data_IF_702122120030
#
_entry.id   IF_702122120030
#
_cell.length_a   1.000
_cell.length_b   1.000
_cell.length_c   1.000
_cell.angle_alpha   90.00
_cell.angle_beta   90.00
_cell.angle_gamma   90.00
#
_symmetry.space_group_name_H-M   'P 1'
#
loop_
_entity.id
_entity.type
_entity.pdbx_description
1 polymer ?
#
# COMPACT_ATOMS: atom_id res chain seq x y z
N UNK A 1 -2.40 -19.96 18.68
CA UNK A 1 -1.14 -19.58 17.61
C UNK A 1 -1.86 -18.44 16.58
N UNK A 2 -1.31 -17.66 16.69
CA UNK A 2 -2.00 -16.37 15.55
C UNK A 2 -1.59 -16.60 14.06
N UNK A 3 -2.42 -15.81 13.16
CA UNK A 3 -2.98 -16.16 11.84
C UNK A 3 -0.60 -15.87 10.87
N UNK A 4 -0.09 -14.72 11.89
CA UNK A 4 1.39 -14.35 11.54
C UNK A 4 2.05 -14.79 12.50
N UNK A 5 1.64 -15.73 13.31
CA UNK A 5 3.07 -15.99 14.72
C UNK A 5 4.52 -16.33 14.09
N UNK A 6 5.30 -15.22 14.59
CA UNK A 6 6.54 -15.64 14.18
C UNK A 6 7.29 -14.36 13.46
N UNK A 7 5.99 -14.14 12.55
CA UNK A 7 6.26 -13.25 11.52
C UNK A 7 6.87 -12.01 11.56
N UNK A 8 7.97 -11.21 10.67
CA UNK A 8 8.64 -10.27 10.82
C UNK A 8 8.05 -9.19 9.67
N UNK A 9 7.10 -8.38 10.43
CA UNK A 9 6.53 -6.87 9.22
C UNK A 9 6.78 -5.61 9.49
N UNK A 10 7.21 -4.80 7.98
CA UNK A 10 7.51 -3.38 8.06
C UNK A 10 5.92 -3.07 7.53
N UNK A 11 5.79 -2.30 7.98
CA UNK A 11 4.35 -1.45 7.59
C UNK A 11 4.55 -0.19 7.84
N UNK A 12 4.27 0.95 6.23
CA UNK A 12 4.79 2.15 6.28
C UNK A 12 3.63 3.00 6.24
N UNK A 13 3.37 4.21 6.95
CA UNK A 13 2.42 5.16 7.28
C UNK A 13 1.71 4.78 8.50
N UNK A 14 2.01 3.62 9.53
CA UNK A 14 1.45 3.20 10.20
C UNK A 14 0.95 3.33 11.40
N UNK A 15 1.68 5.21 11.88
CA UNK A 15 1.29 6.08 12.83
C UNK A 15 -0.79 6.11 12.86
N UNK A 16 -0.90 6.08 11.92
CA UNK A 16 -2.46 6.44 11.89
C UNK A 16 -3.51 5.66 10.77
N UNK A 17 -4.91 5.97 11.12
CA UNK A 17 -5.72 5.03 10.24
C UNK A 17 -5.50 3.53 9.75
N UNK A 18 -5.89 3.48 8.37
CA UNK A 18 -5.39 1.89 8.17
C UNK A 18 -3.75 1.41 8.47
N UNK A 19 -2.97 1.94 8.01
CA UNK A 19 -1.71 1.73 8.65
C UNK A 19 -1.59 0.90 9.94
N UNK A 20 -1.98 1.89 11.28
CA UNK A 20 -2.38 1.58 12.29
C UNK A 20 -3.04 0.36 12.61
N UNK A 21 -4.06 0.23 11.81
CA UNK A 21 -5.25 -0.50 12.15
C UNK A 21 -4.54 -2.45 11.82
N UNK A 22 -3.49 -2.22 10.46
CA UNK A 22 -2.45 -3.19 9.94
C UNK A 22 -1.67 -3.30 11.31
N UNK A 23 -1.13 -2.59 11.78
CA UNK A 23 0.02 -3.05 12.88
C UNK A 23 -0.23 -3.74 14.42
N UNK A 24 -1.78 -3.32 14.45
CA UNK A 24 -2.29 -3.51 15.92
C UNK A 24 -3.03 -5.46 15.28
N UNK A 25 -3.19 -5.74 14.42
CA UNK A 25 -3.99 -6.68 14.02
C UNK A 25 -2.61 -7.57 13.30
N UNK A 26 -1.90 -7.20 13.30
CA UNK A 26 -0.36 -8.16 13.14
C UNK A 26 -0.01 -8.55 14.27
N UNK A 27 0.53 -7.43 14.96
CA UNK A 27 1.15 -7.79 16.35
C UNK A 27 -0.32 -8.69 17.09
N UNK A 28 -1.46 -8.38 17.27
CA UNK A 28 -2.47 -9.36 17.97
C UNK A 28 -1.88 -10.65 17.33
N UNK A 29 -2.18 -10.92 16.11
CA UNK A 29 -1.65 -12.29 15.15
C UNK A 29 -0.32 -13.03 15.63
N UNK A 30 0.67 -12.00 16.15
CA UNK A 30 1.80 -12.75 16.49
C UNK A 30 3.07 -12.00 15.91
N UNK A 31 2.68 -11.42 15.19
CA UNK A 31 3.90 -10.65 14.15
C UNK A 31 4.70 -9.36 15.26
N UNK A 32 6.06 -9.62 14.56
CA UNK A 32 6.91 -8.68 15.02
C UNK A 32 6.61 -7.00 14.48
N UNK A 33 6.49 -6.32 14.69
CA UNK A 33 6.33 -5.08 13.95
C UNK A 33 6.62 -4.44 13.82
N UNK A 34 8.00 -3.28 12.70
CA UNK A 34 8.51 -1.68 12.36
C UNK A 34 7.02 -1.08 12.07
N UNK A 35 6.86 -0.73 13.07
CA UNK A 35 6.01 0.92 12.76
C UNK A 35 6.28 2.02 12.33
N UNK A 36 6.39 1.94 10.90
CA UNK A 36 7.18 3.17 10.08
C UNK A 36 6.02 4.29 9.92
N UNK A 37 6.50 5.63 10.47
CA UNK A 37 5.39 6.86 10.13
C UNK A 37 6.31 8.46 10.65
N UNK A 38 6.51 8.90 9.53
CA UNK A 38 7.24 10.43 9.50
C UNK A 38 6.88 11.12 10.32
N UNK A 39 5.13 10.97 10.83
CA UNK A 39 4.71 11.61 11.78
C UNK A 39 3.70 12.89 10.51
N UNK A 40 4.08 13.50 9.20
CA UNK A 40 3.47 14.40 8.84
C UNK A 40 2.30 14.72 9.20
N UNK A 41 2.34 15.89 8.04
CA UNK A 41 0.53 16.38 7.67
C UNK A 41 0.20 15.58 7.03
N UNK A 42 -1.76 15.31 6.23
CA UNK A 42 -1.92 14.84 5.05
C UNK A 42 -1.34 15.29 3.85
N UNK A 43 -0.69 17.00 3.43
CA UNK A 43 0.22 16.99 2.73
C UNK A 43 1.26 16.31 2.90
N UNK A 44 1.76 16.07 3.85
CA UNK A 44 3.32 15.52 3.81
C UNK A 44 4.72 16.59 4.51
N UNK A 45 3.72 17.99 5.01
CA UNK A 45 4.96 18.58 5.93
C UNK A 45 4.81 18.36 7.36
N UNK A 46 6.30 18.44 7.85
CA UNK A 46 6.61 18.26 9.03
C UNK A 46 7.04 16.66 9.39
N UNK A 47 7.86 16.35 10.53
CA UNK A 47 7.79 15.32 11.32
C UNK A 47 8.09 14.95 12.73
N UNK A 48 6.92 14.10 13.09
CA UNK A 48 7.10 14.09 14.40
C UNK A 48 6.39 12.33 14.84
N UNK A 49 7.46 11.84 15.80
CA UNK A 49 7.69 10.82 16.33
C UNK A 49 6.48 10.01 16.55
N UNK A 50 5.40 10.70 17.54
CA UNK A 50 4.75 10.88 18.36
C UNK A 50 3.85 9.82 17.90
N UNK A 51 3.01 9.59 16.66
CA UNK A 51 2.09 9.03 15.93
C UNK A 51 2.99 7.51 16.31
N UNK A 52 4.11 7.09 15.51
CA UNK A 52 4.76 5.98 15.23
C UNK A 52 4.64 4.93 16.76
N UNK A 53 4.80 5.82 17.81
CA UNK A 53 5.40 5.53 19.36
C UNK A 53 4.32 5.52 19.71
N UNK A 54 3.40 5.92 19.57
CA UNK A 54 1.62 5.71 20.36
C UNK A 54 1.32 4.21 20.01
N UNK A 55 1.59 3.69 18.76
CA UNK A 55 0.76 2.36 18.20
C UNK A 55 2.04 1.52 18.65
N UNK A 56 3.13 1.66 18.91
CA UNK A 56 4.38 0.30 19.41
C UNK A 56 3.76 0.34 21.09
N UNK A 57 3.19 1.74 21.89
CA UNK A 57 3.08 1.59 22.95
C UNK A 57 1.95 1.07 22.99
N UNK A 58 0.89 0.87 22.03
CA UNK A 58 -0.55 0.17 22.34
C UNK A 58 -0.22 -1.24 22.15
N UNK A 59 0.37 -1.57 21.12
CA UNK A 59 0.91 -2.84 20.57
C UNK A 59 1.45 -3.89 22.24
N UNK A 60 2.94 -2.96 22.38
CA UNK A 60 3.52 -2.75 23.46
C UNK A 60 2.55 -3.86 24.99
N UNK A 61 1.91 -2.77 24.95
CA UNK A 61 0.76 -2.76 26.22
C UNK A 61 0.12 -4.04 26.27
N UNK A 62 -0.61 -4.25 24.74
CA UNK A 62 -1.13 -5.40 24.80
C UNK A 62 -0.28 -6.62 24.58
N UNK A 63 1.33 -6.67 24.81
CA UNK A 63 2.04 -8.48 24.61
C UNK A 63 2.74 -8.18 23.62
N UNK A 64 2.47 -7.74 22.75
CA UNK A 64 2.56 -7.73 21.45
C UNK A 64 4.40 -7.09 21.17
N UNK A 65 4.94 -7.24 20.12
CA UNK A 65 5.95 -6.79 19.88
C UNK A 65 6.18 -5.99 18.94
N UNK A 66 7.07 -4.30 19.25
CA UNK A 66 6.75 -3.64 18.08
C UNK A 66 8.01 -2.49 17.97
N UNK A 67 8.23 -1.97 17.73
CA UNK A 67 9.37 -1.02 17.67
C UNK A 67 9.21 0.04 16.52
N UNK A 68 9.05 1.31 16.92
CA UNK A 68 9.04 2.48 15.73
C UNK A 68 10.20 2.92 15.32
N UNK A 69 9.89 3.39 14.00
CA UNK A 69 11.01 3.75 12.56
C UNK A 69 9.99 5.18 12.35
N UNK A 70 11.19 5.99 11.76
CA UNK A 70 10.52 7.55 11.51
C UNK A 70 11.37 8.26 10.11
N UNK A 71 11.93 7.00 9.71
CA UNK A 71 12.65 7.03 8.44
C UNK A 71 11.66 7.74 7.13
N UNK A 72 12.07 8.17 6.28
CA UNK A 72 11.15 9.05 4.98
C UNK A 72 11.79 8.13 3.85
N UNK A 73 10.64 7.22 3.92
CA UNK A 73 10.70 6.36 2.82
C UNK A 73 10.52 6.73 1.01
N UNK A 74 10.53 8.01 0.90
CA UNK A 74 10.51 8.96 -0.25
C UNK A 74 12.50 9.05 -0.84
N UNK A 75 12.89 8.44 0.57
CA UNK A 75 14.14 8.46 -0.02
C UNK A 75 15.14 7.39 0.18
N UNK A 76 15.91 7.07 -0.66
CA UNK A 76 16.55 5.73 -1.08
C UNK A 76 17.09 5.35 0.20
N UNK A 77 17.89 5.90 1.29
CA UNK A 77 18.46 5.68 2.34
C UNK A 77 17.68 5.69 3.34
N UNK A 78 16.80 6.62 3.33
CA UNK A 78 15.52 5.99 4.61
C UNK A 78 14.68 5.03 4.53
N UNK A 79 14.51 4.37 3.33
CA UNK A 79 13.90 2.97 2.98
C UNK A 79 14.98 1.94 3.40
N UNK A 80 16.13 1.98 2.79
CA UNK A 80 17.14 0.98 3.46
C UNK A 80 16.98 0.62 5.02
N UNK A 81 17.41 2.05 5.77
CA UNK A 81 17.39 1.76 7.29
C UNK A 81 16.42 1.34 7.58
N UNK A 82 14.97 1.62 7.41
CA UNK A 82 13.49 0.76 7.31
C UNK A 82 14.06 -0.97 7.30
N UNK A 83 14.72 -1.32 6.53
CA UNK A 83 14.52 -2.70 6.19
C UNK A 83 16.05 -3.17 7.11
N UNK A 84 16.93 -2.44 7.32
CA UNK A 84 17.77 -2.74 8.20
C UNK A 84 17.56 -2.51 9.65
N UNK A 85 16.57 -1.85 9.98
CA UNK A 85 16.05 -1.94 11.36
C UNK A 85 15.24 -2.72 11.90
N UNK A 86 14.10 -3.54 10.56
CA UNK A 86 13.89 -4.67 10.61
C UNK A 86 14.62 -6.22 11.11
N UNK A 87 15.40 -6.16 9.96
CA UNK A 87 16.19 -7.10 9.92
C UNK A 87 17.46 -7.16 11.43
N UNK A 88 17.93 -5.91 12.07
CA UNK A 88 18.64 -5.86 13.26
C UNK A 88 17.96 -5.92 14.18
N UNK A 89 16.48 -5.67 14.42
CA UNK A 89 16.07 -5.42 15.98
C UNK A 89 15.48 -7.10 15.92
N UNK A 90 14.74 -7.43 14.70
CA UNK A 90 13.89 -8.84 14.85
C UNK A 90 14.48 -9.45 14.40
N UNK A 91 15.64 -9.93 13.22
CA UNK A 91 16.29 -10.79 12.88
C UNK A 91 16.27 -11.24 11.64
N UNK A 92 15.06 -10.98 10.78
CA UNK A 92 14.39 -10.93 9.64
C UNK A 92 13.65 -9.69 9.08
N UNK A 93 13.24 -10.43 8.06
CA UNK A 93 12.35 -9.87 6.96
C UNK A 93 10.96 -10.63 6.45
N UNK A 94 10.25 -10.59 7.18
CA UNK A 94 8.83 -11.68 6.22
C UNK A 94 7.82 -10.89 5.38
N UNK A 95 7.40 -9.41 5.83
CA UNK A 95 6.67 -8.69 5.62
C UNK A 95 6.87 -7.23 4.97
N UNK A 96 6.08 -6.49 4.04
CA UNK A 96 6.29 -5.56 3.38
C UNK A 96 4.76 -4.73 3.24
N UNK A 97 4.20 -4.21 3.80
CA UNK A 97 2.85 -3.68 3.96
C UNK A 97 3.42 -2.30 3.37
N UNK A 98 3.15 -1.41 2.17
CA UNK A 98 3.26 -0.51 1.76
C UNK A 98 2.12 0.63 2.04
N UNK A 99 2.41 1.49 2.79
CA UNK A 99 0.54 2.00 3.16
C UNK A 99 0.93 3.94 2.77
N UNK A 100 1.93 4.22 3.32
CA UNK A 100 2.36 5.22 3.52
C UNK A 100 2.00 6.28 2.20
N UNK A 101 1.25 7.39 2.79
CA UNK A 101 1.00 8.29 1.97
C UNK A 101 0.25 9.97 2.07
N UNK A 102 0.52 10.62 0.97
CA UNK A 102 -0.38 12.37 1.39
C UNK A 102 -1.05 12.80 -0.01
N UNK A 103 -1.69 13.62 0.25
CA UNK A 103 -3.06 13.97 -0.84
C UNK A 103 -2.00 15.73 -1.05
N UNK A 104 -1.97 15.65 -2.44
CA UNK A 104 -1.79 17.52 -2.72
C UNK A 104 -2.63 17.42 -4.57
N UNK A 105 -3.71 17.75 -3.65
CA UNK A 105 -4.59 17.50 -4.94
C UNK A 105 -4.83 19.17 -5.77
N UNK A 106 -5.18 18.69 -6.71
CA UNK A 106 -5.10 20.16 -8.10
C UNK A 106 -5.42 19.76 -9.84
N UNK A 107 -6.12 20.84 -10.14
CA UNK A 107 -6.52 20.51 -11.46
C UNK A 107 -5.37 20.80 -12.62
N UNK A 108 -5.38 19.90 -13.31
CA UNK A 108 -4.19 19.45 -14.51
C UNK A 108 -3.49 21.05 -14.89
N UNK A 109 -4.79 22.23 -15.55
CA UNK A 109 -4.02 23.30 -15.80
C UNK A 109 -3.49 24.34 -14.57
N UNK A 110 -3.60 23.80 -13.11
CA UNK A 110 -3.42 24.66 -12.35
C UNK A 110 -2.23 23.96 -11.17
N UNK A 111 -2.28 22.39 -11.14
CA UNK A 111 -1.21 21.95 -10.03
C UNK A 111 0.06 22.26 -10.33
N UNK A 112 0.52 22.97 -9.58
CA UNK A 112 2.32 22.89 -9.45
C UNK A 112 3.25 21.89 -9.08
N UNK A 113 4.32 21.79 -9.94
CA UNK A 113 5.10 20.61 -9.84
C UNK A 113 4.97 20.15 -8.25
N UNK A 114 5.60 20.58 -7.14
CA UNK A 114 6.28 20.57 -5.82
C UNK A 114 4.77 19.49 -5.62
N UNK A 115 3.45 19.90 -6.39
CA UNK A 115 2.38 19.19 -5.89
C UNK A 115 2.33 17.57 -6.44
N UNK A 116 2.99 17.70 -7.61
CA UNK A 116 3.12 16.18 -8.60
C UNK A 116 4.34 15.74 -7.99
N UNK A 117 5.57 16.82 -7.76
CA UNK A 117 6.66 15.67 -6.99
C UNK A 117 6.30 14.67 -5.76
N UNK A 118 6.01 15.84 -4.86
CA UNK A 118 5.20 14.98 -3.42
C UNK A 118 4.64 14.12 -3.00
N UNK A 119 3.64 13.80 -4.37
CA UNK A 119 2.77 12.60 -4.32
C UNK A 119 3.47 11.94 -4.73
N UNK A 120 4.00 11.81 -5.86
CA UNK A 120 4.76 10.53 -7.07
C UNK A 120 5.81 10.11 -5.93
N UNK A 121 6.78 10.99 -5.12
CA UNK A 121 8.07 10.72 -4.43
C UNK A 121 7.25 9.60 -3.12
N UNK A 122 6.10 10.46 -2.45
CA UNK A 122 5.85 9.41 -1.05
C UNK A 122 5.37 8.45 -1.70
N UNK A 123 4.03 8.10 -2.82
CA UNK A 123 3.78 6.93 -3.18
C UNK A 123 4.58 6.47 -4.28
N UNK A 124 4.58 6.65 -5.42
CA UNK A 124 4.97 5.78 -6.22
C UNK A 124 6.93 5.46 -6.02
N UNK A 125 7.35 6.34 -6.09
CA UNK A 125 9.15 6.16 -5.67
C UNK A 125 9.05 5.47 -4.22
N UNK A 126 8.64 5.49 -3.13
CA UNK A 126 8.49 5.31 -1.16
C UNK A 126 8.06 3.99 -1.85
N UNK A 127 7.42 3.80 -2.31
CA UNK A 127 6.88 2.18 -2.47
C UNK A 127 7.71 1.01 -2.95
N UNK A 128 8.43 1.58 -4.58
CA UNK A 128 9.70 1.34 -4.89
C UNK A 128 10.78 0.74 -3.70
N UNK A 129 10.84 1.70 -3.43
CA UNK A 129 12.27 2.20 -2.30
C UNK A 129 11.99 0.68 -1.41
N UNK A 130 11.58 0.93 -0.74
CA UNK A 130 10.96 -0.03 0.14
C UNK A 130 10.80 -1.52 -0.24
N UNK A 131 10.48 -1.46 -1.26
CA UNK A 131 9.65 -2.88 -1.97
C UNK A 131 11.65 -3.41 -2.12
N UNK A 132 12.54 -2.69 -3.14
CA UNK A 132 14.07 -2.55 -4.01
C UNK A 132 14.15 -3.38 -2.62
N UNK A 133 14.80 -2.31 -1.36
CA UNK A 133 15.33 -3.12 -0.28
C UNK A 133 15.09 -4.56 0.26
N UNK A 134 13.84 -4.32 0.25
CA UNK A 134 13.65 -5.53 0.85
C UNK A 134 13.33 -7.26 -0.18
N UNK A 135 13.15 -6.82 -1.29
CA UNK A 135 13.42 -7.70 -2.41
C UNK A 135 14.96 -8.19 -2.81
N UNK A 136 16.07 -6.84 -2.44
CA UNK A 136 17.65 -7.13 -2.23
C UNK A 136 17.71 -8.17 -0.91
N UNK A 137 17.42 -8.11 0.21
CA UNK A 137 17.29 -8.65 1.56
C UNK A 137 16.80 -10.52 1.34
N UNK A 138 15.47 -10.72 0.33
CA UNK A 138 15.16 -11.81 0.17
C UNK A 138 15.90 -12.75 -0.92
N UNK A 139 16.16 -12.01 -1.78
CA UNK A 139 17.57 -12.43 -3.05
C UNK A 139 18.67 -12.98 -1.95
N UNK A 140 19.17 -12.14 -1.30
CA UNK A 140 20.07 -12.85 -0.61
C UNK A 140 20.22 -13.68 0.42
N UNK A 141 18.92 -13.81 1.14
CA UNK A 141 18.27 -14.98 1.64
C UNK A 141 18.38 -16.22 0.88
N UNK A 142 17.55 -16.02 0.04
CA UNK A 142 17.65 -17.23 -1.22
C UNK A 142 19.11 -17.94 -1.59
N UNK A 143 19.48 -16.43 -1.98
CA UNK A 143 20.75 -17.02 -2.33
C UNK A 143 22.18 -18.00 -1.34
N UNK A 144 21.76 -17.78 -0.17
CA UNK A 144 22.28 -18.21 1.04
C UNK A 144 21.38 -19.67 1.68
N UNK A 145 20.89 -20.20 0.46
CA UNK A 145 19.69 -21.01 1.30
C UNK A 145 18.38 -21.40 2.02
N UNK A 146 18.35 -20.21 2.40
CA UNK A 146 17.51 -19.43 3.11
C UNK A 146 16.16 -18.97 2.36
N UNK A 147 15.38 -19.97 1.58
CA UNK A 147 14.69 -19.89 1.04
C UNK A 147 12.84 -18.67 1.95
N UNK A 148 12.68 -17.53 1.37
CA UNK A 148 11.74 -16.66 1.93
C UNK A 148 10.78 -17.49 1.68
N UNK A 149 9.85 -17.39 2.51
CA UNK A 149 8.35 -17.46 1.98
C UNK A 149 7.70 -15.92 2.53
N UNK A 150 7.81 -15.08 1.76
CA UNK A 150 7.39 -13.40 1.62
C UNK A 150 6.46 -13.30 1.52
N UNK A 151 5.68 -11.80 1.75
CA UNK A 151 4.59 -11.29 1.12
C UNK A 151 4.75 -9.75 1.10
N UNK A 152 4.73 -9.11 0.30
CA UNK A 152 4.42 -7.49 -0.22
C UNK A 152 3.05 -7.07 -0.38
N UNK A 153 2.64 -6.84 0.24
CA UNK A 153 1.22 -5.98 0.27
C UNK A 153 1.38 -4.18 -0.29
N UNK A 154 1.02 -3.89 -1.06
CA UNK A 154 1.14 -2.55 -1.45
C UNK A 154 -0.31 -1.52 -1.81
N UNK A 155 -0.58 -0.58 -1.12
CA UNK A 155 -1.53 -0.08 -1.08
C UNK A 155 -1.85 1.08 -2.35
N UNK A 156 -2.87 0.68 -3.42
CA UNK A 156 -2.98 1.16 -4.37
C UNK A 156 -4.34 1.97 -4.25
N UNK A 157 -5.11 2.17 -5.13
CA UNK A 157 -6.52 3.29 -4.92
C UNK A 157 -7.22 2.75 -5.77
N UNK A 158 -8.67 2.91 -5.74
CA UNK A 158 -10.14 3.27 -6.70
C UNK A 158 -9.79 4.56 -7.74
N UNK A 159 -9.22 5.93 -7.30
CA UNK A 159 -8.53 6.90 -8.00
C UNK A 159 -7.31 6.19 -8.56
N UNK A 160 -7.63 6.12 -10.21
CA UNK A 160 -6.56 5.55 -11.48
C UNK A 160 -6.85 4.39 -11.77
N UNK A 161 -7.92 3.39 -11.29
CA UNK A 161 -8.15 2.36 -11.45
C UNK A 161 -9.74 2.25 -11.82
N UNK A 162 -9.97 2.34 -11.27
CA UNK A 162 -11.86 1.92 -11.35
C UNK A 162 -12.25 3.81 -11.24
N UNK A 163 -12.13 4.07 -10.85
CA UNK A 163 -12.56 5.84 -10.54
C UNK A 163 -11.83 6.53 -10.55
N UNK A 164 -12.06 7.26 -12.07
CA UNK A 164 -11.41 8.88 -12.40
C UNK A 164 -11.84 9.81 -11.81
N UNK A 165 -11.22 10.59 -10.54
CA UNK A 165 -11.40 11.56 -9.79
C UNK A 165 -10.46 12.55 -10.64
N UNK A 166 -11.16 13.68 -10.57
CA UNK A 166 -11.18 15.14 -10.98
C UNK A 166 -10.31 16.01 -10.24
N UNK A 167 -9.02 16.40 -9.86
CA UNK A 167 -8.16 17.17 -9.46
C UNK A 167 -6.96 16.13 -8.72
N UNK A 168 -7.12 14.68 -9.02
CA UNK A 168 -6.39 13.44 -8.50
C UNK A 168 -5.25 13.20 -9.68
N UNK A 169 -4.65 14.02 -10.28
CA UNK A 169 -3.71 12.72 -11.85
C UNK A 169 -2.69 12.76 -11.25
N UNK A 170 -2.00 13.33 -10.06
CA UNK A 170 -0.77 13.12 -9.31
C UNK A 170 -0.92 11.55 -8.95
N UNK A 171 -1.69 12.07 -8.23
CA UNK A 171 -2.71 10.30 -6.74
C UNK A 171 -2.83 9.50 -7.61
N UNK A 172 -3.69 9.62 -8.78
CA UNK A 172 -4.24 8.73 -9.54
C UNK A 172 -2.83 7.82 -10.77
N UNK A 173 -2.33 8.50 -11.17
CA UNK A 173 -1.13 8.13 -11.90
C UNK A 173 0.30 7.49 -10.63
N UNK A 174 0.07 7.94 -9.73
CA UNK A 174 0.93 7.01 -8.84
C UNK A 174 0.21 5.96 -8.18
N UNK A 175 -1.12 5.76 -7.94
CA UNK A 175 -1.58 4.68 -7.70
C UNK A 175 -1.78 3.73 -8.94
N UNK A 176 -2.32 3.81 -10.07
CA UNK A 176 -2.05 3.13 -10.88
C UNK A 176 -0.68 2.44 -11.46
N UNK A 177 0.48 3.11 -11.13
CA UNK A 177 1.56 3.14 -11.01
C UNK A 177 2.09 1.44 -10.18
N UNK A 178 1.36 2.23 -8.60
CA UNK A 178 1.46 1.08 -7.85
C UNK A 178 1.07 -0.32 -8.78
N UNK A 179 -0.11 -0.32 -8.73
CA UNK A 179 -0.96 -1.83 -9.18
C UNK A 179 -0.08 -2.58 -9.87
N UNK A 180 0.57 -1.58 -11.14
CA UNK A 180 1.06 -1.91 -12.36
C UNK A 180 2.91 -2.35 -11.80
N UNK A 181 3.47 -2.36 -10.97
CA UNK A 181 3.93 -2.31 -10.31
C UNK A 181 4.26 -3.74 -9.81
N UNK A 182 2.77 -3.92 -8.68
CA UNK A 182 2.49 -4.83 -8.26
C UNK A 182 2.89 -6.23 -8.55
N UNK A 183 2.13 -5.64 -9.94
CA UNK A 183 2.36 -7.34 -11.13
C UNK A 183 3.58 -7.78 -11.77
N UNK A 184 4.48 -6.71 -11.73
CA UNK A 184 5.85 -6.97 -12.46
C UNK A 184 6.65 -7.45 -10.73
N UNK A 185 6.29 -6.95 -9.85
CA UNK A 185 6.88 -7.51 -8.58
C UNK A 185 6.95 -8.74 -8.05
N UNK A 186 5.32 -9.63 -8.54
CA UNK A 186 4.78 -10.74 -8.67
C UNK A 186 5.94 -11.42 -8.94
N UNK A 187 5.62 -11.62 -10.27
CA UNK A 187 6.49 -12.17 -11.45
C UNK A 187 8.11 -12.30 -11.35
N UNK A 188 8.72 -10.95 -11.14
CA UNK A 188 10.02 -11.18 -10.77
C UNK A 188 10.34 -11.79 -9.34
N UNK A 189 9.74 -11.64 -8.37
CA UNK A 189 10.06 -12.06 -7.14
C UNK A 189 9.73 -13.35 -6.85
N UNK A 190 8.72 -14.40 -7.50
CA UNK A 190 8.35 -15.77 -7.36
C UNK A 190 9.61 -16.39 -7.00
N UNK A 191 10.83 -16.44 -7.99
CA UNK A 191 11.99 -17.12 -7.83
C UNK A 191 12.72 -17.06 -6.31
N UNK A 192 12.60 -15.97 -5.32
CA UNK A 192 12.90 -15.95 -4.40
C UNK A 192 11.99 -16.04 -3.28
N UNK A 193 10.43 -16.95 -3.51
CA UNK A 193 9.92 -17.30 -2.92
C UNK A 193 8.53 -16.18 -2.00
N UNK A 194 8.75 -14.60 -2.97
CA UNK A 194 8.15 -13.43 -2.51
C UNK A 194 6.46 -13.47 -3.28
N UNK A 195 5.66 -13.44 -2.72
CA UNK A 195 4.37 -12.85 -3.25
C UNK A 195 4.17 -11.78 -3.05
N UNK A 196 3.47 -10.90 -4.36
CA UNK A 196 3.23 -9.16 -4.29
C UNK A 196 1.92 -9.38 -4.70
N UNK A 197 1.21 -8.55 -4.07
CA UNK A 197 -0.19 -8.06 -4.16
C UNK A 197 -0.65 -6.45 -3.68
N UNK A 198 -1.67 -6.29 -4.35
CA UNK A 198 -2.04 -4.70 -3.73
C UNK A 198 -3.54 -4.93 -3.40
N UNK A 199 -3.74 -3.83 -2.41
CA UNK A 199 -5.06 -3.45 -2.04
C UNK A 199 -5.89 -2.22 -2.73
N UNK A 200 -6.67 -1.94 -2.80
CA UNK A 200 -7.43 -0.73 -3.31
C UNK A 200 -8.25 0.00 -2.00
N UNK A 201 -8.32 0.50 -1.35
CA UNK A 201 -8.80 0.47 0.08
C UNK A 201 -9.64 1.75 0.41
N UNK A 202 -11.36 1.46 0.35
CA UNK A 202 -12.17 2.44 1.20
C UNK A 202 -12.79 2.38 2.70
N UNK A 203 -11.92 4.11 3.17
CA UNK A 203 -11.70 3.72 4.61
C UNK A 203 -12.59 5.18 5.10
N UNK A 204 -12.69 5.41 5.64
CA UNK A 204 -12.98 6.70 6.57
C UNK A 204 -11.68 7.04 7.28
N UNK A 205 -10.40 7.77 6.69
CA UNK A 205 -9.65 8.13 7.39
C UNK A 205 -9.24 9.54 7.01
N UNK A 206 -7.88 10.13 7.87
CA UNK A 206 -7.74 11.53 8.04
C UNK A 206 -7.89 12.10 6.03
N UNK A 207 -7.06 11.26 5.76
CA UNK A 207 -6.74 11.26 4.07
C UNK A 207 -8.21 11.65 3.12
N UNK A 208 -8.88 10.35 3.65
CA UNK A 208 -10.33 10.44 2.55
C UNK A 208 -11.24 11.63 3.12
N UNK A 209 -11.01 11.76 4.26
CA UNK A 209 -12.01 12.88 5.18
C UNK A 209 -11.66 14.66 4.87
N UNK A 210 -10.81 14.56 3.98
CA UNK A 210 -9.65 15.80 3.53
C UNK A 210 -10.74 16.16 2.18
N UNK A 211 -11.06 14.91 1.34
CA UNK A 211 -11.36 15.32 0.23
C UNK A 211 -12.41 15.73 0.21
N UNK A 212 -13.06 16.73 -0.82
CA UNK A 212 -13.63 17.49 -0.86
C UNK A 212 -15.62 16.04 -1.09
N UNK A 213 -16.38 16.29 0.01
CA UNK A 213 -17.42 15.43 -0.05
C UNK A 213 -17.53 14.62 0.35
N UNK A 214 -16.37 14.09 1.13
CA UNK A 214 -16.47 12.58 1.25
C UNK A 214 -16.79 12.77 2.49
N UNK A 215 -16.92 13.65 3.30
CA UNK A 215 -17.27 13.65 5.17
C UNK A 215 -18.43 13.40 5.10
N UNK A 216 -19.24 13.51 4.32
CA UNK A 216 -20.66 13.42 4.31
C UNK A 216 -21.03 12.00 3.73
N UNK A 217 -20.40 11.50 3.11
CA UNK A 217 -20.37 9.93 2.76
C UNK A 217 -20.09 8.90 3.61
N UNK A 218 -19.17 9.17 4.27
CA UNK A 218 -18.70 8.03 5.53
C UNK A 218 -18.64 9.23 6.94
N UNK A 219 -19.82 9.48 6.95
CA UNK A 219 -20.22 9.90 8.45
C UNK A 219 -19.96 8.59 9.43
N UNK A 220 -19.64 8.91 10.59
CA UNK A 220 -19.74 7.68 11.62
C UNK A 220 -21.25 7.09 11.51
N UNK A 221 -21.47 5.79 11.69
CA UNK A 221 -22.83 5.10 12.46
C UNK A 221 -23.40 5.75 13.48
N UNK A 222 -24.69 5.43 13.54
CA UNK A 222 -25.01 5.63 14.77
C UNK A 222 -24.66 4.40 15.78
N UNK A 223 -25.03 4.59 17.12
CA UNK A 223 -24.79 3.93 18.39
C UNK A 223 -25.30 2.40 17.70
N UNK A 224 -24.35 1.75 17.53
CA UNK A 224 -25.24 -0.36 17.65
C UNK A 224 -24.73 -0.35 16.18
N UNK A 225 -24.96 0.21 15.54
CA UNK A 225 -24.77 0.25 13.56
C UNK A 225 -23.31 -0.55 13.09
N UNK A 226 -23.36 -0.90 12.44
CA UNK A 226 -21.92 -1.53 12.20
C UNK A 226 -21.02 -0.23 10.87
N UNK A 227 -19.93 0.00 11.39
CA UNK A 227 -19.47 0.61 10.94
C UNK A 227 -18.15 0.00 9.33
N UNK A 228 -18.97 0.36 8.45
CA UNK A 228 -18.47 0.10 6.94
C UNK A 228 -16.95 0.42 6.51
N UNK A 229 -16.85 1.79 7.26
CA UNK A 229 -15.99 2.60 6.81
C UNK A 229 -14.72 2.75 7.73
N UNK A 230 -14.77 1.81 8.89
CA UNK A 230 -13.78 1.77 9.93
C UNK A 230 -12.40 1.65 8.91
N UNK A 231 -11.73 1.57 9.32
CA UNK A 231 -10.02 1.86 8.86
C UNK A 231 -9.82 0.24 9.10
N UNK A 232 -10.37 -0.54 10.31
CA UNK A 232 -9.70 -1.38 10.58
C UNK A 232 -10.90 -2.86 9.65
N UNK A 233 -11.84 -2.55 8.87
CA UNK A 233 -12.55 -3.57 8.21
C UNK A 233 -11.18 -3.44 6.72
N UNK A 234 -10.14 -3.29 6.63
CA UNK A 234 -9.09 -3.32 5.53
C UNK A 234 -8.20 -4.34 6.23
N UNK A 235 -7.54 -4.35 7.06
CA UNK A 235 -6.58 -5.31 7.75
C UNK A 235 -6.89 -6.77 7.57
N UNK A 236 -8.32 -7.57 8.06
CA UNK A 236 -8.12 -8.58 8.02
C UNK A 236 -7.52 -9.33 6.10
N UNK A 237 -8.56 -8.65 5.01
CA UNK A 237 -7.52 -8.78 4.19
C UNK A 237 -6.17 -9.23 4.30
N UNK A 238 -5.54 -7.75 4.14
CA UNK A 238 -3.71 -7.67 4.62
C UNK A 238 -3.04 -8.82 5.07
N UNK A 239 -4.05 -9.20 6.31
CA UNK A 239 -3.05 -10.11 7.34
C UNK A 239 -3.42 -11.37 6.45
N UNK A 240 -4.55 -12.00 6.14
CA UNK A 240 -4.44 -12.95 5.40
C UNK A 240 -3.52 -13.26 4.03
N UNK A 241 -3.33 -11.79 3.32
CA UNK A 241 -2.44 -11.99 2.22
C UNK A 241 -0.80 -12.20 2.61
N UNK A 242 -0.76 -11.69 3.88
CA UNK A 242 0.73 -11.98 4.56
C UNK A 242 0.65 -13.71 5.61
N UNK A 243 0.20 -13.97 5.04
CA UNK A 243 -0.27 -15.49 5.77
C UNK A 243 1.09 -16.40 4.93
N UNK A 244 1.68 -17.53 5.82
CA UNK A 244 2.42 -18.53 5.01
C UNK A 244 1.84 -19.01 3.61
N UNK A 245 0.51 -19.62 4.49
CA UNK A 245 -0.14 -20.33 3.69
C UNK A 245 -0.79 -19.48 2.61
N UNK A 246 -0.70 -18.00 2.60
CA UNK A 246 -1.49 -17.24 1.56
C UNK A 246 -0.50 -18.33 -0.08
N UNK A 247 -1.69 -18.91 -1.09
CA UNK A 247 -0.95 -19.19 -2.14
C UNK A 247 -1.11 -17.61 -2.95
N UNK A 248 -2.04 -16.66 -2.75
CA UNK A 248 -2.11 -15.08 -3.95
C UNK A 248 -1.09 -14.80 -3.76
N UNK A 249 -0.92 -14.53 -5.36
CA UNK A 249 0.19 -13.46 -5.74
C UNK A 249 -0.25 -12.60 -7.28
N UNK A 250 0.23 -11.53 -7.44
CA UNK A 250 -0.18 -10.77 -8.78
C UNK A 250 -1.60 -10.49 -8.50
N UNK A 251 -2.44 -10.08 -7.86
CA UNK A 251 -3.39 -9.78 -7.74
C UNK A 251 -3.51 -8.18 -7.08
N UNK A 252 -4.39 -7.59 -7.44
CA UNK A 252 -5.16 -6.57 -6.89
C UNK A 252 -6.64 -6.14 -6.60
N UNK A 253 -6.67 -6.14 -5.27
CA UNK A 253 -8.10 -6.52 -4.38
C UNK A 253 -8.90 -4.54 -3.91
N UNK A 254 -9.87 -4.81 -4.67
CA UNK A 254 -10.62 -3.65 -4.14
C UNK A 254 -11.66 -4.00 -2.78
N UNK A 255 -11.40 -3.36 -1.44
CA UNK A 255 -11.71 -3.63 0.10
C UNK A 255 -12.40 -2.50 0.67
N UNK A 256 -14.03 -2.59 1.13
CA UNK A 256 -14.13 -1.66 1.60
C UNK A 256 -15.40 -2.71 2.39
N UNK A 257 -15.57 -2.18 3.38
CA UNK A 257 -16.52 -2.67 5.01
C UNK A 257 -16.29 -4.52 4.57
N UNK A 258 -17.38 -5.26 4.33
CA UNK A 258 -17.38 -6.56 4.52
C UNK A 258 -17.20 -6.99 2.95
N UNK A 259 -16.91 -6.01 1.75
CA UNK A 259 -16.96 -6.61 0.35
C UNK A 259 -15.93 -6.69 -0.01
N UNK A 260 -14.88 -7.35 -0.71
CA UNK A 260 -13.59 -7.35 -1.13
C UNK A 260 -13.75 -7.98 -2.97
N UNK A 261 -13.15 -7.56 -3.60
CA UNK A 261 -13.53 -7.64 -4.89
C UNK A 261 -12.20 -8.05 -5.70
N UNK A 262 -11.70 -8.84 -6.33
CA UNK A 262 -10.47 -8.84 -7.36
C UNK A 262 -10.62 -7.68 -8.30
N UNK A 263 -9.52 -6.79 -8.49
CA UNK A 263 -9.62 -5.99 -9.55
C UNK A 263 -8.99 -6.66 -11.13
N UNK A 264 -9.90 -6.69 -12.60
CA UNK A 264 -9.05 -7.17 -13.77
C UNK A 264 -8.18 -5.81 -13.61
N UNK A 265 -6.93 -6.18 -14.50
CA UNK A 265 -6.33 -5.45 -15.34
C UNK A 265 -6.61 -4.96 -16.45
N UNK A 266 -6.10 -3.76 -17.36
CA UNK A 266 -6.34 -3.46 -18.39
C UNK A 266 -6.45 -4.81 -19.29
N UNK A 267 -7.27 -4.63 -20.07
CA UNK A 267 -7.80 -6.28 -21.28
C UNK A 267 -8.27 -5.46 -22.54
N UNK A 268 -8.09 -5.52 -23.67
CA UNK A 268 -8.46 -5.12 -24.72
C UNK A 268 -10.12 -5.59 -25.47
N UNK A 269 -10.71 -4.25 -25.30
CA UNK A 269 -12.09 -4.49 -25.08
C UNK A 269 -12.58 -4.75 -26.44
N UNK A 270 -12.10 -3.80 -27.40
CA UNK A 270 -12.63 -3.90 -29.06
C UNK A 270 -10.84 -4.35 -29.65
N UNK A 271 -10.62 -4.91 -30.67
CA UNK A 271 -9.85 -5.21 -31.69
C UNK A 271 -10.36 -4.23 -32.87
N UNK A 272 -10.06 -3.78 -33.42
CA UNK A 272 -9.98 -3.59 -35.17
C UNK A 272 -9.18 -3.97 -35.62
N UNK A 273 -8.78 -4.61 -37.21
CA UNK A 273 -7.98 -5.06 -37.87
C UNK A 273 -8.07 -4.47 -39.31
N UNK A 274 -7.01 -4.84 -39.94
CA UNK A 274 -6.65 -4.22 -41.14
C UNK A 274 -5.71 -4.86 -42.04
N UNK A 275 -5.88 -5.67 -43.26
CA UNK A 275 -5.03 -6.51 -44.14
C UNK A 275 -3.60 -5.69 -44.68
N UNK A 276 -3.44 -4.03 -44.47
CA UNK A 276 -2.38 -2.94 -44.93
C UNK A 276 -2.50 -2.07 -43.86
N UNK A 277 -1.67 -0.94 -44.66
CA UNK A 277 -1.69 0.39 -43.58
C UNK A 277 -3.07 1.21 -43.91
N UNK A 278 -3.53 1.47 -42.20
CA UNK A 278 -4.53 2.11 -41.62
C UNK A 278 -4.75 3.80 -42.48
N UNK A 279 -5.35 3.67 -43.59
CA UNK A 279 -5.98 5.31 -43.29
C UNK A 279 -6.95 5.58 -42.33
N UNK A 280 -6.69 7.33 -42.78
CA UNK A 280 -7.18 7.85 -40.84
C UNK A 280 -8.94 8.00 -41.02
N UNK A 281 -9.31 8.01 -42.20
CA UNK A 281 -10.72 7.86 -42.25
C UNK A 281 -11.50 6.53 -41.89
N UNK A 282 -10.23 5.07 -42.14
CA UNK A 282 -10.80 3.74 -41.77
C UNK A 282 -11.08 3.65 -40.53
N UNK A 283 -10.24 4.49 -39.63
CA UNK A 283 -10.06 3.93 -38.54
C UNK A 283 -11.71 4.84 -37.68
N UNK A 284 -11.53 6.23 -38.05
CA UNK A 284 -12.12 6.70 -37.73
C UNK A 284 -13.70 6.38 -38.20
N UNK A 285 -13.80 5.21 -39.06
CA UNK A 285 -15.19 4.73 -39.23
C UNK A 285 -15.65 3.74 -38.23
N UNK A 286 -14.36 2.90 -37.65
CA UNK A 286 -14.35 1.98 -36.98
C UNK A 286 -14.53 2.00 -35.31
N UNK A 287 -13.62 3.13 -34.82
CA UNK A 287 -14.01 4.02 -33.46
C UNK A 287 -14.69 4.73 -32.88
N UNK A 288 -15.53 5.13 -34.06
CA UNK A 288 -17.00 5.98 -33.97
C UNK A 288 -18.44 4.80 -33.09
#
# INVERSE_FOLDING_TARGET
MGALEGRIAVITGAGRGIGREHALLFAAEGASVVVNDLGGSNTGEGADAGPAQQVVDEIVTAGGKAVANTDNIATWDGAAGLIEQAVSTFGGLDIVVNNAGILRDGFIPTMEESQWDSVVSVHLKGHFSVLRHAAAYWKAQSKAGNQPNAAVINTASGSGLTIPNAGQVNYGAAKAGIAAMTLVAAEELERYGVRANAIAPIARTRLTLATPGMGALMAEPDEGEVDLFSPANISPLVAYLATEKCPVTGKVFAVQGGAISELGGWHDVTTIETDGLWEIDDIAARLS
#
